data_IF_968274616322
#
_entry.id   IF_968274616322
#
_cell.length_a   1.000
_cell.length_b   1.000
_cell.length_c   1.000
_cell.angle_alpha   90.00
_cell.angle_beta   90.00
_cell.angle_gamma   90.00
#
_symmetry.space_group_name_H-M   'P 1'
#
loop_
_entity.id
_entity.type
_entity.pdbx_description
1 polymer ?
#
# COMPACT_ATOMS: atom_id res chain seq x y z
N UNK A 1 -90.34 22.86 2.27
CA UNK A 1 -89.65 21.53 2.44
C UNK A 1 -88.42 21.61 1.80
N UNK A 2 -87.87 22.72 2.60
CA UNK A 2 -86.37 22.28 1.82
C UNK A 2 -84.94 22.17 2.62
N UNK A 3 -84.68 20.67 2.17
CA UNK A 3 -83.24 20.00 3.13
C UNK A 3 -82.14 20.98 2.34
N UNK A 4 -81.71 21.20 3.56
CA UNK A 4 -80.20 21.56 3.84
C UNK A 4 -79.44 20.81 3.75
N UNK A 5 -78.20 20.49 2.53
CA UNK A 5 -77.30 19.97 2.86
C UNK A 5 -75.95 20.64 3.02
N UNK A 6 -75.46 20.22 4.37
CA UNK A 6 -74.12 20.67 4.90
C UNK A 6 -72.96 20.00 4.96
N UNK A 7 -72.37 20.79 3.70
CA UNK A 7 -71.00 20.08 3.19
C UNK A 7 -69.80 20.12 4.55
N UNK A 8 -69.79 18.90 4.92
CA UNK A 8 -68.18 19.10 5.35
C UNK A 8 -66.93 19.62 5.30
N UNK A 9 -66.47 20.07 4.89
CA UNK A 9 -64.76 20.88 4.23
C UNK A 9 -63.71 19.98 4.93
N UNK A 10 -63.51 18.49 4.72
CA UNK A 10 -62.07 18.02 5.52
C UNK A 10 -61.22 18.44 4.80
N UNK A 11 -60.49 19.78 5.78
CA UNK A 11 -59.16 20.03 5.15
C UNK A 11 -58.24 18.94 5.91
N UNK A 12 -57.76 18.09 4.94
CA UNK A 12 -56.27 17.38 5.21
C UNK A 12 -55.31 17.77 4.79
N UNK A 13 -54.42 18.38 5.81
CA UNK A 13 -53.28 18.96 6.08
C UNK A 13 -52.44 17.92 5.75
N UNK A 14 -51.61 17.40 4.68
CA UNK A 14 -50.88 16.50 3.98
C UNK A 14 -49.64 17.58 4.34
N UNK A 15 -49.21 17.02 5.42
CA UNK A 15 -47.89 17.04 6.53
C UNK A 15 -46.49 16.30 5.11
N UNK A 16 -46.25 16.92 4.28
CA UNK A 16 -45.15 16.04 3.67
C UNK A 16 -43.97 16.42 4.44
N UNK A 17 -43.73 14.79 4.81
CA UNK A 17 -42.83 14.25 5.24
C UNK A 17 -41.52 14.62 4.43
N UNK A 18 -41.12 15.86 4.10
CA UNK A 18 -40.11 15.94 3.13
C UNK A 18 -38.68 15.27 4.07
N UNK A 19 -38.35 13.87 4.04
CA UNK A 19 -37.13 13.13 4.18
C UNK A 19 -36.40 13.84 3.38
N UNK A 20 -35.90 14.78 4.06
CA UNK A 20 -33.99 15.19 3.31
C UNK A 20 -33.32 13.71 3.45
N UNK A 21 -33.20 12.94 2.56
CA UNK A 21 -32.50 12.68 1.95
C UNK A 21 -31.02 12.95 2.29
N UNK A 22 -30.40 12.75 3.30
CA UNK A 22 -28.59 13.29 3.48
C UNK A 22 -27.84 12.89 2.53
N UNK A 23 -27.68 13.38 0.97
CA UNK A 23 -27.04 12.76 0.16
C UNK A 23 -25.45 11.71 0.69
N UNK A 24 -25.48 10.31 0.84
CA UNK A 24 -24.79 10.14 1.22
C UNK A 24 -22.89 10.33 0.87
N UNK A 25 -22.35 10.71 2.17
CA UNK A 25 -21.02 11.18 1.90
C UNK A 25 -19.85 10.26 0.92
N UNK A 26 -19.91 10.62 0.35
CA UNK A 26 -18.65 9.98 -1.12
C UNK A 26 -17.53 10.28 -1.28
N UNK A 27 -16.37 9.84 -0.62
CA UNK A 27 -14.60 10.02 -0.73
C UNK A 27 -14.57 9.37 -2.08
N UNK A 28 -13.40 10.12 -2.13
CA UNK A 28 -12.52 9.67 -3.19
C UNK A 28 -10.83 9.18 -3.13
N UNK A 29 -10.58 8.30 -3.38
CA UNK A 29 -8.71 8.35 -3.14
C UNK A 29 -8.63 7.39 -4.24
N UNK A 30 -7.10 7.58 -4.77
CA UNK A 30 -6.38 7.23 -5.28
C UNK A 30 -4.86 6.89 -4.82
N UNK A 31 -3.97 5.67 -5.62
CA UNK A 31 -2.98 5.05 -5.30
C UNK A 31 -2.47 3.87 -5.28
N UNK A 32 -1.37 3.95 -4.30
CA UNK A 32 -0.96 2.36 -4.20
C UNK A 32 -1.88 1.08 -4.30
N UNK A 33 -1.17 0.10 -4.94
CA UNK A 33 -1.89 -1.34 -5.14
C UNK A 33 -1.59 -2.34 -4.30
N UNK A 34 -0.67 -1.78 -3.45
CA UNK A 34 -0.04 -2.96 -2.07
C UNK A 34 -1.03 -2.83 -1.26
N UNK A 35 -1.60 -2.19 -0.74
CA UNK A 35 -3.10 -1.95 0.24
C UNK A 35 -4.11 -2.20 0.23
N UNK A 36 -4.49 -2.41 -1.41
CA UNK A 36 -5.31 -2.27 -2.13
C UNK A 36 -6.88 -3.69 -1.49
N UNK A 37 -5.92 -4.90 -1.75
CA UNK A 37 -7.17 -5.84 -1.15
C UNK A 37 -7.73 -5.56 0.80
N UNK A 38 -6.54 -4.79 1.53
CA UNK A 38 -7.13 -4.57 2.95
C UNK A 38 -7.82 -3.18 2.56
N UNK A 39 -7.06 -2.22 1.86
CA UNK A 39 -8.53 -0.92 1.83
C UNK A 39 -9.61 -0.90 1.17
N UNK A 40 -9.87 -2.60 -0.22
CA UNK A 40 -11.40 -2.67 -0.05
C UNK A 40 -11.82 -3.04 1.01
N UNK A 41 -11.78 -4.11 1.64
CA UNK A 41 -11.99 -4.63 2.86
C UNK A 41 -12.76 -3.73 3.45
N UNK A 42 -11.32 -2.99 4.46
CA UNK A 42 -12.30 -1.93 5.17
C UNK A 42 -13.19 -0.77 4.00
N UNK A 43 -12.94 -0.13 3.34
CA UNK A 43 -14.17 0.64 2.70
C UNK A 43 -14.89 0.11 2.57
N UNK A 44 -15.27 -1.73 2.23
CA UNK A 44 -16.54 -2.25 2.12
C UNK A 44 -17.30 -2.15 3.34
N UNK A 45 -16.57 -2.33 4.38
CA UNK A 45 -17.10 -2.84 6.06
C UNK A 45 -17.43 -1.25 6.80
N UNK A 46 -16.52 -0.28 6.84
CA UNK A 46 -16.50 1.06 6.65
C UNK A 46 -17.97 1.56 6.64
N UNK A 47 -18.12 1.80 4.88
CA UNK A 47 -19.50 1.48 4.71
C UNK A 47 -20.78 0.96 5.01
N UNK A 48 -20.69 0.21 5.09
CA UNK A 48 -21.64 -1.21 6.04
C UNK A 48 -22.07 -0.46 7.56
N UNK A 49 -20.90 0.05 8.37
CA UNK A 49 -20.96 0.61 9.40
C UNK A 49 -21.75 2.11 9.08
N UNK A 50 -21.28 2.69 8.20
CA UNK A 50 -21.30 4.42 8.27
C UNK A 50 -21.92 4.87 7.16
N UNK A 51 -22.21 4.33 5.92
CA UNK A 51 -23.16 4.78 4.72
C UNK A 51 -22.17 5.45 4.11
N UNK A 52 -21.10 6.07 4.26
CA UNK A 52 -20.09 6.73 4.12
C UNK A 52 -19.53 6.05 2.52
N UNK A 53 -19.74 6.17 1.22
CA UNK A 53 -18.92 5.51 0.50
C UNK A 53 -18.01 5.91 0.01
N UNK A 54 -16.68 4.90 0.06
CA UNK A 54 -15.12 5.49 -0.78
C UNK A 54 -14.75 4.80 -2.17
N UNK A 55 -14.58 5.46 -3.05
CA UNK A 55 -14.08 5.04 -4.14
C UNK A 55 -12.51 5.34 -4.08
N UNK A 56 -12.49 4.00 -4.22
CA UNK A 56 -10.56 4.01 -4.73
C UNK A 56 -9.73 3.58 -5.87
N UNK A 57 -9.38 4.43 -6.59
CA UNK A 57 -8.32 3.87 -8.03
C UNK A 57 -6.98 3.06 -7.49
N UNK A 58 -7.13 1.86 -7.71
CA UNK A 58 -5.46 1.36 -7.49
C UNK A 58 -4.50 1.52 -8.85
N UNK A 59 -3.81 2.89 -8.96
CA UNK A 59 -3.39 3.25 -9.71
C UNK A 59 -1.80 3.26 -9.62
N UNK A 60 -1.10 3.03 -8.12
CA UNK A 60 0.05 3.22 -7.92
C UNK A 60 0.65 4.23 -7.53
N UNK A 61 1.17 4.16 -6.67
CA UNK A 61 1.48 5.63 -5.58
C UNK A 61 1.82 6.78 -6.37
N UNK A 62 2.83 6.73 -7.30
CA UNK A 62 2.93 7.69 -8.31
C UNK A 62 1.77 8.75 -8.55
N UNK A 63 0.59 7.63 -8.89
CA UNK A 63 -0.60 8.23 -9.51
C UNK A 63 -1.49 9.03 -8.67
N UNK A 64 -1.54 8.56 -7.07
CA UNK A 64 -2.56 9.09 -5.76
C UNK A 64 -1.49 10.25 -5.80
N UNK A 65 -0.18 10.26 -5.61
CA UNK A 65 0.84 11.03 -5.32
C UNK A 65 0.15 12.55 -6.22
N UNK A 66 0.15 12.19 -7.24
CA UNK A 66 -0.10 13.13 -8.44
C UNK A 66 -1.58 13.88 -8.15
N UNK A 67 -2.78 12.81 -8.15
CA UNK A 67 -3.79 13.05 -8.08
C UNK A 67 -4.39 14.36 -6.94
N UNK A 68 -3.82 13.65 -5.80
CA UNK A 68 -4.00 14.29 -4.67
C UNK A 68 -2.82 15.92 -4.65
N UNK A 69 -2.21 16.00 -4.96
CA UNK A 69 -1.16 17.02 -5.90
C UNK A 69 -2.24 18.00 -6.42
N UNK A 70 -3.09 17.42 -7.85
CA UNK A 70 -3.91 18.21 -8.10
C UNK A 70 -5.38 18.29 -8.04
N UNK A 71 -5.60 17.86 -6.51
CA UNK A 71 -7.02 18.21 -5.63
C UNK A 71 -7.96 17.45 -6.39
N UNK A 72 -7.74 16.52 -7.23
CA UNK A 72 -8.97 15.26 -7.88
C UNK A 72 -9.51 14.34 -7.09
N UNK A 73 -9.10 13.96 -6.07
CA UNK A 73 -9.51 13.52 -5.04
C UNK A 73 -9.30 13.51 -3.64
N UNK A 74 -10.08 13.13 -2.84
CA UNK A 74 -9.84 13.82 -1.33
C UNK A 74 -8.64 13.08 -0.45
N UNK A 75 -8.27 11.81 -0.72
CA UNK A 75 -7.02 11.33 -0.08
C UNK A 75 -6.10 10.81 -1.48
N UNK A 76 -5.19 10.80 -1.29
CA UNK A 76 -4.10 9.80 -1.85
C UNK A 76 -3.61 8.30 -1.03
N UNK A 77 -3.16 7.49 -1.81
CA UNK A 77 -2.25 6.21 -0.91
C UNK A 77 -1.28 6.14 -1.27
N UNK A 78 0.32 6.04 -0.46
CA UNK A 78 1.40 5.55 -0.92
C UNK A 78 2.48 4.55 -0.06
N UNK A 79 3.23 3.60 -0.88
CA UNK A 79 4.01 3.06 0.29
C UNK A 79 5.16 3.31 -0.21
N UNK A 80 5.63 4.49 -0.69
CA UNK A 80 6.85 5.39 -0.64
C UNK A 80 6.20 6.94 -0.13
N UNK A 81 6.92 6.89 0.97
CA UNK A 81 6.88 8.60 1.44
C UNK A 81 6.79 9.71 0.66
N UNK A 82 6.67 10.86 0.94
CA UNK A 82 6.86 11.87 0.20
C UNK A 82 8.13 12.66 0.47
N UNK A 83 9.17 12.81 0.27
CA UNK A 83 10.55 13.16 0.55
C UNK A 83 10.30 14.65 0.59
N UNK A 84 11.32 15.53 1.06
CA UNK A 84 11.46 16.60 1.53
C UNK A 84 11.18 16.93 0.17
N UNK A 85 11.91 17.31 -0.68
CA UNK A 85 11.52 17.88 -2.10
C UNK A 85 10.37 17.59 -2.47
N UNK A 86 9.80 16.35 -3.11
CA UNK A 86 8.55 16.25 -3.31
C UNK A 86 7.13 16.84 -2.50
N UNK A 87 7.55 16.95 -0.78
CA UNK A 87 6.82 17.79 -0.19
C UNK A 87 6.26 19.25 -0.52
N UNK A 88 7.94 19.86 -1.56
CA UNK A 88 7.76 21.48 -1.99
C UNK A 88 6.70 21.44 -2.87
N UNK A 89 6.51 20.10 -3.85
CA UNK A 89 5.85 20.51 -4.77
C UNK A 89 4.41 20.78 -4.17
N UNK A 90 3.67 20.19 -3.37
CA UNK A 90 2.39 20.64 -2.95
C UNK A 90 2.18 22.23 -2.73
N UNK A 91 0.94 22.54 -2.82
CA UNK A 91 0.40 24.30 -2.46
C UNK A 91 0.18 24.34 -0.63
N UNK A 92 0.21 22.85 -0.63
CA UNK A 92 0.14 23.19 1.16
C UNK A 92 0.24 21.88 1.93
N UNK A 93 0.91 21.90 2.88
CA UNK A 93 1.75 20.93 3.55
C UNK A 93 0.80 19.84 3.53
N UNK A 94 1.09 18.33 3.86
CA UNK A 94 0.71 17.30 3.57
C UNK A 94 0.90 16.06 5.07
N UNK A 95 0.46 15.61 4.87
CA UNK A 95 0.48 14.48 6.33
C UNK A 95 0.78 13.28 5.84
N UNK A 96 1.38 12.46 6.36
CA UNK A 96 1.20 10.31 6.22
C UNK A 96 0.70 9.91 7.45
N UNK A 97 -0.37 9.26 6.79
CA UNK A 97 -0.99 8.58 7.97
C UNK A 97 -0.60 7.24 8.21
N UNK A 98 0.24 6.33 8.46
CA UNK A 98 0.68 5.02 8.45
C UNK A 98 -0.95 4.36 8.56
N UNK A 99 -1.25 3.50 7.98
CA UNK A 99 -2.21 2.40 8.39
C UNK A 99 -1.77 0.86 8.33
N UNK A 100 -0.63 -0.05 7.52
CA UNK A 100 -0.30 -0.83 8.06
C UNK A 100 0.84 -1.27 7.57
N UNK A 101 1.61 -2.44 8.20
CA UNK A 101 2.82 -2.65 6.99
C UNK A 101 3.20 -4.03 6.30
N UNK A 102 3.72 -4.44 5.30
CA UNK A 102 3.38 -6.11 4.72
C UNK A 102 4.98 -5.81 3.95
N UNK A 103 4.70 -6.73 3.20
CA UNK A 103 5.96 -7.55 2.96
C UNK A 103 5.92 -7.51 1.08
N UNK A 104 7.52 -6.93 0.57
CA UNK A 104 7.51 -7.18 -0.80
C UNK A 104 8.18 -8.42 -1.15
N UNK A 105 7.90 -9.58 -1.51
CA UNK A 105 8.06 -11.03 -1.83
C UNK A 105 8.74 -11.02 -2.86
N UNK A 106 9.84 -11.93 -3.21
CA UNK A 106 10.44 -12.04 -4.30
C UNK A 106 9.52 -13.36 -5.57
N UNK A 107 8.75 -13.24 -6.13
CA UNK A 107 7.96 -14.37 -6.41
C UNK A 107 8.65 -14.96 -7.67
N UNK A 108 8.25 -15.67 -8.12
CA UNK A 108 8.79 -16.59 -9.43
C UNK A 108 8.28 -17.92 -9.61
N UNK A 109 8.52 -18.04 -11.16
CA UNK A 109 7.36 -19.24 -11.69
C UNK A 109 8.48 -20.25 -12.26
N UNK A 110 8.53 -21.44 -11.50
CA UNK A 110 9.37 -22.77 -11.50
C UNK A 110 8.61 -23.49 -11.05
N UNK A 111 7.92 -24.16 -12.06
CA UNK A 111 7.40 -25.47 -11.32
C UNK A 111 8.25 -26.98 -10.67
N UNK A 112 7.61 -27.52 -9.69
CA UNK A 112 8.76 -28.68 -9.04
C UNK A 112 9.71 -27.90 -8.28
N UNK A 113 10.38 -26.35 -8.16
CA UNK A 113 11.19 -25.79 -7.50
C UNK A 113 10.50 -25.63 -6.18
N UNK A 114 11.35 -26.28 -4.68
CA UNK A 114 10.53 -25.79 -3.80
C UNK A 114 10.76 -24.40 -3.06
N UNK A 115 10.60 -23.88 -2.09
CA UNK A 115 10.84 -22.58 -1.80
C UNK A 115 12.33 -22.12 -1.22
N UNK A 116 12.96 -21.11 -2.70
CA UNK A 116 14.04 -20.91 -2.52
C UNK A 116 14.39 -19.98 -1.50
N UNK A 117 15.96 -19.56 -0.93
CA UNK A 117 16.98 -18.82 -0.83
C UNK A 117 17.30 -17.70 -1.30
N UNK A 118 17.18 -16.57 -1.17
CA UNK A 118 17.55 -15.41 -2.03
C UNK A 118 18.69 -14.47 -1.01
N UNK A 119 19.75 -14.13 -1.08
CA UNK A 119 20.26 -12.99 -0.95
C UNK A 119 20.09 -11.69 -1.57
N UNK A 120 20.49 -10.90 -0.84
CA UNK A 120 19.88 -9.18 -1.86
C UNK A 120 21.01 -8.88 -2.76
N UNK A 121 21.94 -9.36 -2.75
CA UNK A 121 23.10 -9.41 -4.30
C UNK A 121 22.74 -9.97 -4.73
N UNK A 122 22.21 -11.24 -5.02
CA UNK A 122 21.60 -12.51 -5.99
C UNK A 122 20.85 -12.04 -6.77
N UNK A 123 19.53 -10.88 -5.63
CA UNK A 123 18.54 -10.79 -6.32
C UNK A 123 18.68 -9.02 -7.16
N UNK A 124 20.22 -8.47 -6.29
CA UNK A 124 20.22 -7.26 -7.70
C UNK A 124 20.99 -7.51 -8.26
N UNK A 125 21.37 -8.12 -8.52
CA UNK A 125 22.43 -9.40 -9.92
C UNK A 125 21.39 -9.44 -10.92
N UNK A 126 20.39 -10.06 -10.50
CA UNK A 126 19.21 -11.09 -11.27
C UNK A 126 18.67 -9.87 -11.96
N UNK A 127 18.70 -8.54 -11.29
CA UNK A 127 17.66 -7.53 -11.47
C UNK A 127 18.39 -6.29 -12.46
N UNK A 128 19.87 -6.83 -12.36
CA UNK A 128 20.84 -6.20 -13.17
C UNK A 128 20.93 -6.51 -14.52
N UNK A 129 20.08 -7.91 -14.82
CA UNK A 129 20.49 -8.45 -15.90
C UNK A 129 21.99 -9.17 -15.75
N UNK A 130 22.65 -9.23 -14.84
CA UNK A 130 23.98 -10.26 -14.50
C UNK A 130 23.75 -11.39 -14.36
N UNK A 131 22.72 -12.29 -13.06
CA UNK A 131 22.24 -13.36 -13.45
C UNK A 131 21.14 -13.19 -14.17
N UNK A 132 21.55 -14.79 -15.43
CA UNK A 132 20.28 -14.51 -16.35
C UNK A 132 19.65 -16.07 -16.54
N UNK A 133 20.17 -17.19 -15.99
CA UNK A 133 19.59 -18.46 -16.06
C UNK A 133 19.46 -18.91 -14.19
N UNK A 134 18.55 -19.75 -14.05
CA UNK A 134 17.91 -20.39 -12.82
C UNK A 134 19.39 -21.52 -12.22
N UNK A 135 20.18 -21.66 -13.28
CA UNK A 135 21.07 -22.94 -12.83
C UNK A 135 22.34 -21.96 -12.47
N UNK A 136 22.66 -20.79 -12.54
CA UNK A 136 23.66 -20.48 -11.91
C UNK A 136 24.43 -20.73 -11.07
N UNK A 137 25.41 -20.37 -10.22
CA UNK A 137 25.94 -20.91 -9.54
C UNK A 137 26.14 -20.72 -8.33
N UNK A 138 25.70 -19.49 -8.11
CA UNK A 138 24.95 -18.12 -6.97
C UNK A 138 24.05 -18.39 -6.42
N UNK A 139 23.22 -18.97 -7.28
CA UNK A 139 21.84 -19.37 -6.65
C UNK A 139 21.69 -21.11 -6.61
N UNK A 140 22.59 -22.12 -6.74
CA UNK A 140 22.53 -22.66 -6.45
C UNK A 140 23.72 -23.47 -5.27
N UNK A 141 24.56 -22.64 -4.96
CA UNK A 141 25.12 -22.17 -3.94
C UNK A 141 24.06 -21.82 -2.46
N UNK A 142 22.82 -20.99 -2.73
CA UNK A 142 22.55 -20.69 -1.53
C UNK A 142 21.43 -22.16 -1.23
N UNK A 143 21.08 -22.90 -2.56
CA UNK A 143 19.77 -23.61 -2.28
C UNK A 143 20.56 -25.42 -2.39
N UNK A 144 21.65 -25.97 -2.02
CA UNK A 144 21.98 -26.74 -2.03
C UNK A 144 20.97 -27.88 -1.98
N UNK A 145 21.04 -29.11 -2.68
CA UNK A 145 20.03 -30.13 -2.88
C UNK A 145 18.91 -29.75 -3.94
N UNK A 146 18.88 -28.32 -3.94
CA UNK A 146 17.71 -28.19 -4.87
C UNK A 146 17.90 -28.01 -6.60
N UNK A 147 17.25 -28.86 -7.45
CA UNK A 147 17.66 -29.21 -8.65
C UNK A 147 16.80 -27.92 -9.45
N UNK A 148 17.77 -26.83 -9.97
CA UNK A 148 17.35 -26.06 -10.65
C UNK A 148 17.58 -25.93 -11.92
N UNK A 149 16.29 -25.49 -12.71
CA UNK A 149 16.62 -25.97 -14.43
C UNK A 149 17.61 -25.17 -15.43
N UNK A 150 17.77 -25.46 -15.83
CA UNK A 150 18.64 -24.73 -16.96
C UNK A 150 17.48 -23.95 -17.99
N UNK A 151 17.23 -22.86 -16.93
CA UNK A 151 16.04 -22.09 -17.45
C UNK A 151 16.48 -20.62 -17.61
N UNK A 152 16.25 -19.77 -19.04
CA UNK A 152 16.55 -18.78 -18.46
C UNK A 152 15.85 -17.34 -17.69
N UNK A 153 16.06 -17.07 -16.80
CA UNK A 153 15.55 -16.02 -16.14
C UNK A 153 14.43 -14.51 -16.87
N UNK A 154 13.47 -14.38 -16.64
CA UNK A 154 12.46 -13.30 -17.24
C UNK A 154 12.32 -12.64 -15.92
N UNK A 155 13.24 -11.53 -15.88
CA UNK A 155 12.67 -10.24 -14.28
C UNK A 155 11.44 -9.84 -15.10
N UNK A 156 10.52 -9.49 -14.15
CA UNK A 156 8.99 -8.69 -14.44
C UNK A 156 9.48 -7.81 -13.18
N UNK A 157 8.93 -6.90 -13.75
CA UNK A 157 9.09 -4.93 -12.68
C UNK A 157 7.70 -4.58 -12.97
N UNK A 158 7.52 -2.88 -12.33
CA UNK A 158 6.20 -2.60 -11.98
C UNK A 158 6.80 -1.84 -13.54
N UNK A 159 5.41 -1.40 -14.35
CA UNK A 159 5.45 -0.18 -15.45
C UNK A 159 5.16 1.37 -14.39
N UNK A 160 4.54 1.24 -14.26
CA UNK A 160 3.88 2.44 -13.05
C UNK A 160 4.43 2.86 -12.04
N UNK A 161 4.45 4.17 -11.45
CA UNK A 161 5.17 4.89 -10.15
C UNK A 161 4.45 3.86 -9.04
N UNK A 162 5.15 3.17 -8.87
CA UNK A 162 4.96 2.08 -7.74
C UNK A 162 5.67 2.16 -6.23
N UNK A 163 4.93 2.32 -5.20
CA UNK A 163 5.70 2.37 -3.83
C UNK A 163 6.25 1.18 -3.57
N UNK A 164 5.59 -0.07 -4.06
CA UNK A 164 6.17 -1.30 -4.16
C UNK A 164 8.15 -1.60 -4.74
N UNK A 165 8.16 -0.59 -5.65
CA UNK A 165 8.99 -0.66 -6.45
C UNK A 165 10.04 0.15 -5.28
N UNK A 166 9.62 1.76 -4.80
CA UNK A 166 10.37 2.20 -4.03
C UNK A 166 10.78 1.21 -2.87
N UNK A 167 10.07 0.24 -1.96
CA UNK A 167 10.68 -0.76 -0.74
C UNK A 167 11.42 -1.34 -1.77
N UNK A 168 11.25 -1.92 -2.43
CA UNK A 168 12.11 -2.93 -3.18
C UNK A 168 13.17 -2.62 -4.10
N UNK A 169 13.50 -1.43 -4.51
CA UNK A 169 14.92 -0.44 -4.64
C UNK A 169 15.74 0.10 -4.10
N UNK A 170 14.96 0.92 -2.63
CA UNK A 170 15.28 0.68 -1.25
C UNK A 170 16.17 0.07 -0.67
N UNK A 171 15.68 -1.18 -0.62
CA UNK A 171 16.34 -2.48 -0.32
C UNK A 171 17.70 -2.97 -1.03
N UNK A 172 17.31 -2.74 -2.24
CA UNK A 172 18.43 -3.28 -3.24
C UNK A 172 19.91 -2.30 -3.28
N UNK A 173 19.00 -1.21 -2.90
CA UNK A 173 20.19 0.02 -2.90
C UNK A 173 20.92 -0.02 -1.51
N UNK A 174 20.48 -0.60 -0.03
CA UNK A 174 21.25 -0.88 1.16
C UNK A 174 22.16 -1.93 0.53
N UNK A 175 21.76 -3.07 -0.06
CA UNK A 175 22.57 -4.09 -0.20
C UNK A 175 23.72 -4.37 -1.42
N UNK A 176 23.25 -3.69 -2.40
CA UNK A 176 24.07 -3.38 -3.76
C UNK A 176 24.25 -2.25 -3.93
N UNK A 177 25.63 -2.54 -4.11
CA UNK A 177 26.64 -0.88 -4.22
C UNK A 177 26.03 -0.66 -5.86
N UNK A 178 26.35 -1.61 -6.45
CA UNK A 178 26.52 -1.82 -7.87
C UNK A 178 25.26 -1.41 -8.25
N UNK A 179 24.01 -1.66 -7.61
CA UNK A 179 22.17 -1.76 -7.85
C UNK A 179 22.30 0.21 -7.19
N UNK A 180 22.62 0.44 -6.20
CA UNK A 180 22.96 2.13 -5.54
C UNK A 180 22.99 2.95 -6.68
N UNK A 181 24.70 2.86 -7.27
CA UNK A 181 25.11 3.30 -8.49
C UNK A 181 23.98 3.20 -9.60
N UNK A 182 23.82 2.12 -9.76
CA UNK A 182 23.32 2.40 -11.41
C UNK A 182 21.68 2.46 -11.88
N UNK A 183 21.09 2.09 -10.74
CA UNK A 183 19.90 2.19 -10.96
C UNK A 183 19.37 3.04 -9.74
N UNK A 184 19.86 2.75 -8.20
CA UNK A 184 18.92 3.51 -7.40
C UNK A 184 17.81 3.50 -7.13
N UNK A 185 17.29 4.37 -6.36
CA UNK A 185 16.06 4.17 -5.34
C UNK A 185 14.98 5.13 -6.44
N UNK A 186 13.42 4.26 -5.96
CA UNK A 186 12.66 4.98 -6.80
C UNK A 186 10.96 4.65 -6.79
N UNK A 187 10.48 5.33 -7.28
CA UNK A 187 9.02 5.04 -7.64
C UNK A 187 8.70 4.55 -9.05
N UNK A 188 9.89 4.98 -9.66
CA UNK A 188 9.93 4.98 -11.51
C UNK A 188 11.52 4.60 -11.57
N UNK A 189 11.91 3.38 -12.28
CA UNK A 189 13.57 3.34 -12.43
C UNK A 189 13.61 3.21 -13.76
N UNK A 190 15.30 3.57 -14.13
CA UNK A 190 15.25 3.00 -15.63
C UNK A 190 15.92 1.14 -15.47
N UNK A 191 14.92 0.73 -15.87
CA UNK A 191 15.23 -1.15 -15.88
C UNK A 191 16.14 -1.44 -17.17
N UNK A 192 16.72 -2.29 -16.31
CA UNK A 192 18.17 -2.52 -17.63
C UNK A 192 17.32 -3.87 -18.29
N UNK A 193 16.58 -4.47 -17.80
CA UNK A 193 16.10 -5.67 -18.17
C UNK A 193 14.67 -5.72 -17.42
N UNK A 194 13.98 -6.77 -18.49
CA UNK A 194 12.65 -7.67 -17.82
C UNK A 194 11.57 -6.99 -19.00
N UNK A 195 10.36 -7.33 -18.20
CA UNK A 195 8.78 -6.91 -18.69
C UNK A 195 7.96 -6.33 -17.50
N UNK A 196 7.57 -5.04 -18.07
CA UNK A 196 6.84 -4.28 -17.16
C UNK A 196 5.44 -4.43 -16.98
N UNK A 197 5.01 -4.78 -15.90
CA UNK A 197 3.28 -4.80 -15.21
C UNK A 197 3.18 -3.67 -14.53
N UNK A 198 1.73 -3.76 -14.85
CA UNK A 198 1.19 -2.24 -14.47
C UNK A 198 0.44 -2.97 -13.27
N UNK A 199 0.67 -2.43 -11.82
CA UNK A 199 0.79 -2.37 -10.54
C UNK A 199 0.76 -3.68 -9.75
N UNK A 200 0.82 -4.61 -8.73
CA UNK A 200 0.80 -5.60 -8.09
C UNK A 200 0.12 -6.79 -9.15
N UNK A 201 -1.34 -6.13 -9.20
CA UNK A 201 -1.44 -7.64 -10.25
C UNK A 201 -0.91 -7.82 -11.52
N UNK A 202 -0.58 -6.86 -12.04
CA UNK A 202 -0.18 -6.82 -13.17
C UNK A 202 1.57 -7.87 -13.18
N UNK A 203 2.30 -7.14 -11.94
CA UNK A 203 3.22 -8.09 -11.82
C UNK A 203 2.85 -9.40 -11.74
N UNK A 204 2.12 -9.84 -10.72
CA UNK A 204 1.84 -11.35 -10.64
C UNK A 204 0.84 -11.78 -11.63
N UNK A 205 0.46 -11.58 -12.28
CA UNK A 205 -0.63 -11.70 -13.67
C UNK A 205 0.51 -12.10 -14.58
N UNK A 206 1.82 -11.59 -14.79
CA UNK A 206 3.01 -12.09 -15.65
C UNK A 206 3.90 -13.54 -15.28
N UNK A 207 4.28 -13.19 -14.09
CA UNK A 207 5.06 -14.06 -13.37
C UNK A 207 4.22 -15.77 -13.48
N UNK A 208 2.95 -15.02 -13.18
CA UNK A 208 2.22 -16.66 -13.34
C UNK A 208 2.01 -17.16 -14.89
N UNK A 209 2.33 -16.31 -15.58
CA UNK A 209 2.30 -17.16 -16.95
C UNK A 209 3.27 -17.42 -17.70
N UNK A 210 4.34 -16.68 -16.99
CA UNK A 210 5.53 -17.33 -18.02
C UNK A 210 6.60 -17.79 -16.90
N UNK A 211 6.73 -19.06 -17.35
CA UNK A 211 7.68 -20.35 -16.86
C UNK A 211 9.33 -19.28 -16.86
N UNK A 212 10.11 -19.61 -15.69
CA UNK A 212 10.99 -18.86 -15.86
C UNK A 212 11.50 -17.62 -15.20
N UNK A 213 9.99 -17.29 -15.08
CA UNK A 213 9.91 -15.60 -14.29
C UNK A 213 10.08 -15.65 -13.20
N UNK A 214 11.04 -14.40 -12.70
CA UNK A 214 10.56 -13.52 -11.36
C UNK A 214 10.42 -12.37 -11.10
N UNK A 215 9.75 -11.70 -10.12
CA UNK A 215 9.21 -10.41 -10.03
C UNK A 215 9.12 -9.84 -8.77
N UNK A 216 8.87 -9.08 -8.28
CA UNK A 216 8.21 -8.24 -7.00
C UNK A 216 6.94 -7.85 -6.53
N UNK A 217 6.18 -8.45 -5.47
CA UNK A 217 4.93 -7.99 -5.27
C UNK A 217 4.71 -7.96 -3.69
N UNK A 218 3.68 -7.62 -3.42
CA UNK A 218 2.92 -7.18 -1.66
C UNK A 218 2.74 -8.82 -2.08
N UNK A 219 3.11 -9.55 -0.81
CA UNK A 219 2.61 -10.76 0.07
C UNK A 219 1.19 -10.98 -0.75
N UNK A 220 0.25 -10.44 -0.55
CA UNK A 220 -0.84 -11.10 -0.72
C UNK A 220 -1.31 -11.51 -1.99
N UNK A 221 -0.44 -11.00 -2.96
CA UNK A 221 -0.53 -11.09 -4.59
C UNK A 221 -0.26 -12.73 -4.89
N UNK A 222 1.40 -12.78 -4.31
CA UNK A 222 1.74 -13.55 -4.43
C UNK A 222 0.95 -15.42 -3.70
N UNK A 223 -0.18 -15.16 -2.44
CA UNK A 223 -0.55 -15.88 -1.82
C UNK A 223 -2.23 -16.23 -2.75
N UNK A 224 -2.69 -15.20 -2.83
CA UNK A 224 -3.92 -15.46 -3.75
C UNK A 224 -3.58 -15.84 -4.70
N UNK A 225 -2.81 -16.02 -5.34
CA UNK A 225 -2.72 -16.48 -6.73
C UNK A 225 -1.99 -18.11 -6.42
N UNK A 226 -1.47 -18.51 -5.41
CA UNK A 226 -0.63 -19.28 -5.32
C UNK A 226 0.57 -19.52 -5.96
N UNK A 227 1.62 -18.32 -5.89
CA UNK A 227 2.40 -18.27 -6.35
C UNK A 227 3.54 -18.60 -5.37
N UNK A 228 4.72 -19.15 -5.69
CA UNK A 228 5.47 -19.28 -4.19
C UNK A 228 6.50 -18.03 -4.44
N UNK A 229 7.24 -17.73 -3.02
CA UNK A 229 8.06 -16.12 -2.82
C UNK A 229 9.44 -16.95 -2.25
N UNK A 230 10.74 -16.76 -2.38
CA UNK A 230 11.73 -16.61 -1.89
C UNK A 230 11.66 -16.55 -0.10
N UNK A 231 12.64 -16.82 0.52
CA UNK A 231 12.95 -16.63 1.71
C UNK A 231 14.37 -15.21 1.53
N UNK A 232 14.26 -14.51 2.08
CA UNK A 232 15.49 -13.56 1.55
C UNK A 232 16.28 -13.17 2.74
N UNK A 233 17.46 -13.46 2.92
CA UNK A 233 18.32 -13.41 3.77
C UNK A 233 18.46 -11.43 4.61
N UNK A 234 18.56 -10.99 5.71
CA UNK A 234 18.50 -10.06 6.29
C UNK A 234 19.78 -9.68 6.74
N UNK A 235 20.05 -8.61 7.17
CA UNK A 235 21.20 -8.05 7.73
C UNK A 235 21.99 -8.61 8.82
N UNK A 236 21.24 -9.44 9.24
CA UNK A 236 21.62 -10.36 10.68
C UNK A 236 22.11 -11.51 10.31
N UNK A 237 22.13 -11.95 8.74
CA UNK A 237 22.74 -13.38 7.69
C UNK A 237 21.37 -14.29 7.31
N UNK A 238 20.37 -14.47 8.92
CA UNK A 238 19.14 -15.10 8.77
C UNK A 238 17.97 -14.83 7.41
N UNK A 239 17.99 -16.58 6.68
CA UNK A 239 16.89 -16.26 5.60
C UNK A 239 15.47 -16.11 6.27
N UNK A 240 14.49 -15.03 6.23
CA UNK A 240 13.83 -14.75 6.84
C UNK A 240 12.51 -15.35 5.53
N UNK A 241 11.35 -16.08 6.00
CA UNK A 241 10.09 -15.88 5.20
C UNK A 241 9.48 -14.95 5.37
N UNK A 242 8.65 -14.24 4.80
CA UNK A 242 7.25 -12.80 4.82
C UNK A 242 6.47 -13.40 5.78
N UNK A 243 6.26 -12.52 6.60
CA UNK A 243 4.74 -13.15 7.39
C UNK A 243 4.52 -12.10 8.38
N UNK A 244 3.68 -11.65 8.93
CA UNK A 244 3.03 -10.82 10.03
C UNK A 244 3.86 -10.88 10.94
N UNK A 245 4.39 -11.90 11.48
CA UNK A 245 5.27 -11.44 13.03
C UNK A 245 7.00 -10.69 12.31
N UNK A 246 7.17 -11.34 11.28
CA UNK A 246 8.91 -11.15 10.67
C UNK A 246 8.58 -9.65 9.86
N UNK A 247 7.61 -8.80 9.88
CA UNK A 247 7.09 -7.86 9.28
C UNK A 247 6.90 -6.86 10.45
N UNK A 248 6.29 -7.12 11.19
CA UNK A 248 6.16 -6.70 12.78
C UNK A 248 7.68 -6.50 13.53
N UNK A 249 8.19 -7.53 13.23
CA UNK A 249 9.69 -7.18 14.10
C UNK A 249 10.73 -5.95 13.14
N UNK A 250 10.15 -6.00 11.79
CA UNK A 250 11.01 -5.67 10.91
C UNK A 250 10.72 -3.64 11.17
N UNK A 251 8.99 -3.47 11.64
CA UNK A 251 8.65 -2.25 12.06
C UNK A 251 9.12 -1.80 13.33
N UNK A 252 9.33 -2.73 14.49
CA UNK A 252 9.79 -2.39 15.74
C UNK A 252 11.51 -1.57 15.20
N UNK A 253 11.30 -0.42 15.25
CA UNK A 253 12.14 0.37 15.04
C UNK A 253 12.14 1.83 15.36
N UNK A 254 13.21 3.04 15.42
CA UNK A 254 12.81 4.11 15.76
C UNK A 254 12.08 4.51 14.62
N UNK A 255 10.31 5.10 15.54
CA UNK A 255 9.28 6.08 14.42
C UNK A 255 9.51 7.23 14.72
N UNK A 256 9.58 7.85 13.42
CA UNK A 256 9.25 9.43 13.48
C UNK A 256 8.40 10.07 13.52
N UNK A 257 8.13 11.25 14.17
CA UNK A 257 6.70 11.85 14.41
C UNK A 257 5.71 11.95 12.81
N UNK A 258 6.84 11.79 11.95
CA UNK A 258 5.70 12.18 10.75
C UNK A 258 5.52 10.94 9.90
N UNK A 259 6.04 9.81 10.95
CA UNK A 259 6.23 8.38 10.27
C UNK A 259 6.34 8.45 8.84
N UNK A 260 7.54 9.04 8.32
CA UNK A 260 8.30 8.74 6.91
C UNK A 260 9.22 7.82 7.25
N UNK A 261 9.54 6.74 7.14
CA UNK A 261 10.40 5.63 7.76
C UNK A 261 10.52 4.74 6.81
N UNK A 262 11.85 4.05 6.80
CA UNK A 262 11.89 2.81 5.69
C UNK A 262 12.26 1.89 6.74
N UNK A 263 11.45 0.82 6.34
CA UNK A 263 11.51 -0.91 7.23
C UNK A 263 12.80 -1.71 6.67
N UNK A 264 12.93 -1.21 4.92
CA UNK A 264 13.73 -2.15 4.47
C UNK A 264 15.37 -2.25 5.42
N UNK A 265 16.09 -3.92 5.04
CA UNK A 265 16.84 -3.90 6.14
C UNK A 265 17.45 -3.31 7.79
N UNK A 266 16.24 -3.59 8.19
CA UNK A 266 16.07 -3.43 9.45
C UNK A 266 17.47 -4.14 9.98
N UNK A 267 17.52 -4.12 11.60
CA UNK A 267 18.65 -4.47 12.24
C UNK A 267 17.96 -5.87 13.31
N UNK A 268 16.89 -5.97 12.78
CA UNK A 268 15.89 -7.04 13.74
C UNK A 268 15.88 -8.40 13.37
N UNK A 269 16.48 -9.39 14.25
CA UNK A 269 17.21 -10.44 13.43
C UNK A 269 16.22 -11.06 12.61
N UNK A 270 15.64 -10.60 13.68
CA UNK A 270 14.02 -12.03 12.52
C UNK A 270 13.32 -11.00 11.51
N UNK A 271 13.83 -9.92 11.00
CA UNK A 271 12.78 -8.87 10.60
C UNK A 271 12.89 -9.12 9.23
N UNK A 272 11.39 -9.04 8.41
CA UNK A 272 12.02 -9.51 6.77
C UNK A 272 12.25 -8.30 6.09
N UNK A 273 13.22 -8.78 5.06
CA UNK A 273 14.26 -7.64 4.54
C UNK A 273 13.67 -6.52 3.86
N UNK A 274 12.60 -6.74 3.42
CA UNK A 274 12.00 -6.27 1.96
C UNK A 274 10.57 -5.71 2.62
N UNK A 275 10.29 -5.10 4.19
CA UNK A 275 9.78 -4.67 4.89
C UNK A 275 8.98 -3.34 4.61
N UNK A 276 7.75 -2.42 4.21
CA UNK A 276 7.62 -1.23 4.10
C UNK A 276 6.60 -0.80 4.91
N UNK A 277 5.98 0.46 5.42
CA UNK A 277 4.58 1.08 5.70
C UNK A 277 4.10 1.48 4.43
N UNK A 278 2.38 1.40 4.58
CA UNK A 278 1.90 2.19 3.93
C UNK A 278 0.71 3.32 4.29
N UNK A 279 1.05 4.20 3.82
CA UNK A 279 0.33 5.77 4.24
C UNK A 279 -0.77 6.29 3.06
N UNK A 280 -1.76 6.73 3.98
CA UNK A 280 -2.88 7.71 3.56
C UNK A 280 -2.45 8.83 3.36
N UNK A 281 -1.84 9.65 2.27
CA UNK A 281 -1.87 11.00 2.20
C UNK A 281 -3.10 12.14 2.31
N UNK A 282 -2.79 13.32 3.28
CA UNK A 282 -3.71 13.90 3.01
C UNK A 282 -3.42 15.56 3.04
N UNK A 283 -4.06 16.40 2.83
CA UNK A 283 -3.79 17.91 3.26
C UNK A 283 -3.45 17.90 4.51
N UNK A 284 -2.83 18.97 5.15
CA UNK A 284 -2.93 19.22 6.89
C UNK A 284 -3.69 19.92 7.18
N UNK A 285 -4.37 21.15 6.14
CA UNK A 285 -6.29 21.37 6.19
C UNK A 285 -6.71 20.82 4.75
N UNK A 286 -7.34 20.25 5.61
CA UNK A 286 -8.55 20.06 4.49
C UNK A 286 -9.18 20.72 3.31
N UNK A 287 -9.36 21.85 3.99
CA UNK A 287 -9.93 22.80 3.08
C UNK A 287 -9.20 23.27 1.81
N UNK A 288 -7.64 23.34 2.72
CA UNK A 288 -6.89 23.42 1.03
C UNK A 288 -6.10 22.64 -0.19
N UNK A 289 -6.93 21.20 0.58
CA UNK A 289 -7.20 20.08 -0.30
C UNK A 289 -8.15 20.16 -1.01
N UNK A 290 -9.28 20.90 -1.29
CA UNK A 290 -10.26 21.32 -1.79
C UNK A 290 -11.51 20.18 -1.33
N UNK A 291 -11.30 20.34 -0.13
CA UNK A 291 -12.75 19.17 0.74
C UNK A 291 -13.62 20.15 0.95
N UNK A 292 -15.29 19.80 0.76
CA UNK A 292 -15.86 20.63 1.88
C UNK A 292 -15.90 20.28 3.54
N UNK A 293 -16.84 20.77 4.42
CA UNK A 293 -16.08 20.47 5.41
C UNK A 293 -16.94 19.26 5.98
N UNK A 294 -17.87 18.53 5.22
CA UNK A 294 -18.95 17.47 5.78
C UNK A 294 -18.21 16.72 4.73
N UNK A 295 -17.15 16.20 4.15
CA UNK A 295 -16.19 15.43 3.34
C UNK A 295 -14.78 15.39 4.61
N UNK A 296 -14.48 16.69 5.11
CA UNK A 296 -13.42 16.43 5.71
C UNK A 296 -13.80 15.82 7.26
N UNK A 297 -14.53 16.05 7.77
CA UNK A 297 -15.04 15.56 8.77
C UNK A 297 -15.32 13.92 8.63
N UNK A 298 -15.33 13.49 7.65
CA UNK A 298 -15.80 11.95 6.99
C UNK A 298 -14.67 11.26 6.94
N UNK A 299 -13.70 12.07 6.42
CA UNK A 299 -12.63 11.55 6.10
C UNK A 299 -11.64 11.28 7.09
N UNK A 300 -11.65 13.02 8.56
CA UNK A 300 -11.16 12.40 9.33
C UNK A 300 -11.28 10.99 10.62
N UNK A 301 -12.84 10.86 10.19
CA UNK A 301 -13.49 9.71 10.95
C UNK A 301 -12.75 8.40 10.14
N UNK A 302 -12.89 8.49 9.05
CA UNK A 302 -12.38 7.15 8.18
C UNK A 302 -10.89 6.93 8.51
N UNK A 303 -10.37 7.89 8.35
CA UNK A 303 -8.97 7.26 8.54
C UNK A 303 -8.72 7.24 10.95
N UNK A 304 -9.60 7.66 11.48
CA UNK A 304 -9.93 7.47 12.89
C UNK A 304 -9.87 5.66 13.08
N UNK A 305 -10.72 5.33 12.29
CA UNK A 305 -11.59 4.22 12.22
C UNK A 305 -10.58 2.85 11.41
N UNK A 306 -9.71 3.41 10.68
CA UNK A 306 -8.66 2.77 10.04
C UNK A 306 -7.54 2.26 10.90
N UNK A 307 -7.35 3.19 11.50
CA UNK A 307 -5.79 3.30 12.43
C UNK A 307 -7.00 2.20 14.02
N UNK A 308 -7.77 2.26 14.40
CA UNK A 308 -8.37 1.13 15.40
C UNK A 308 -9.37 0.45 15.15
N UNK A 309 -10.68 0.10 14.82
CA UNK A 309 -11.39 -0.61 14.58
C UNK A 309 -10.79 -1.16 13.30
N UNK A 310 -10.40 -0.57 11.83
CA UNK A 310 -10.15 -1.14 11.19
C UNK A 310 -8.97 -2.34 11.25
N UNK A 311 -8.63 -2.20 11.96
CA UNK A 311 -6.97 -2.87 11.94
C UNK A 311 -7.26 -4.40 12.39
N UNK A 312 -8.30 -4.77 12.53
CA UNK A 312 -9.02 -6.26 13.16
C UNK A 312 -8.70 -7.00 11.51
N UNK A 313 -9.08 -6.39 10.57
CA UNK A 313 -8.77 -6.85 9.07
C UNK A 313 -7.43 -7.47 8.39
N UNK A 314 -6.59 -6.76 9.35
CA UNK A 314 -4.83 -6.64 8.39
C UNK A 314 -4.60 -8.24 8.82
N UNK A 315 -4.39 -8.61 9.94
CA UNK A 315 -3.93 -10.07 9.85
C UNK A 315 -4.90 -11.30 8.90
N UNK A 316 -5.64 -10.48 8.76
CA UNK A 316 -6.80 -12.15 7.87
C UNK A 316 -6.56 -11.72 6.45
N UNK A 317 -5.44 -10.46 6.54
CA UNK A 317 -5.24 -10.45 4.36
C UNK A 317 -3.77 -9.87 5.14
N UNK A 318 -2.81 -11.18 5.27
CA UNK A 318 -1.30 -11.12 5.80
C UNK A 318 -0.71 -9.76 5.69
N UNK A 319 -1.39 -8.83 6.01
CA UNK A 319 -0.73 -7.19 6.34
C UNK A 319 -0.51 -7.02 8.31
N UNK A 320 0.87 -6.89 8.22
CA UNK A 320 1.14 -6.21 10.06
C UNK A 320 0.16 -5.40 10.52
N UNK A 321 -0.73 -5.83 11.84
CA UNK A 321 -0.78 -4.16 12.13
C UNK A 321 0.10 -3.32 12.53
N UNK A 322 -0.91 -2.09 13.00
CA UNK A 322 0.38 -0.95 13.29
C UNK A 322 0.29 -1.24 14.90
N UNK A 323 1.96 -1.34 15.42
CA UNK A 323 2.25 -1.62 16.86
C UNK A 323 2.02 0.04 17.60
N UNK A 324 1.87 -0.37 18.68
CA UNK A 324 1.09 0.72 19.94
C UNK A 324 1.66 1.88 19.57
N UNK A 325 3.00 2.15 18.96
CA UNK A 325 3.72 3.29 19.04
C UNK A 325 3.52 3.61 17.85
N UNK A 326 3.13 3.33 16.56
CA UNK A 326 2.72 3.49 15.60
C UNK A 326 1.40 3.57 15.21
N UNK A 327 0.89 3.65 16.03
CA UNK A 327 -0.93 3.72 16.29
C UNK A 327 -0.86 5.06 17.13
N UNK A 328 -0.45 5.35 17.87
CA UNK A 328 -0.08 6.62 18.83
C UNK A 328 0.72 7.42 17.98
N UNK A 329 1.27 7.01 17.13
CA UNK A 329 1.62 8.52 16.38
C UNK A 329 0.41 8.49 14.99
N UNK A 330 0.08 7.26 14.83
CA UNK A 330 -0.70 8.57 13.60
C UNK A 330 -2.58 8.83 14.50
N UNK A 331 -2.64 8.34 15.07
CA UNK A 331 -3.74 9.12 16.25
C UNK A 331 -3.50 10.71 16.23
N UNK A 332 -1.84 11.27 16.36
CA UNK A 332 -1.40 12.68 17.09
C UNK A 332 -1.63 13.08 15.05
N UNK A 333 -1.12 12.32 14.47
CA UNK A 333 -1.26 12.77 12.82
C UNK A 333 -2.43 13.23 12.58
N UNK A 334 -3.41 12.55 13.10
CA UNK A 334 -4.90 12.39 12.33
C UNK A 334 -6.21 13.76 13.60
N UNK A 335 -5.47 13.92 14.64
CA UNK A 335 -5.94 15.26 15.53
C UNK A 335 -5.55 16.50 14.54
N UNK A 336 -3.58 16.30 14.03
CA UNK A 336 -3.50 17.74 13.51
C UNK A 336 -4.06 18.00 12.49
N UNK A 337 -4.83 17.22 11.92
CA UNK A 337 -5.89 17.43 10.66
C UNK A 337 -6.44 18.59 10.95
N UNK A 338 -6.43 19.50 10.21
CA UNK A 338 -7.42 20.99 10.26
C UNK A 338 -8.54 21.05 9.08
N UNK A 339 -9.28 22.30 9.47
CA UNK A 339 -10.42 22.70 8.16
C UNK A 339 -10.43 23.87 8.88
N UNK A 340 -10.05 25.01 8.00
CA UNK A 340 -10.07 26.47 8.20
C UNK A 340 -9.50 26.66 9.33
N UNK A 341 -8.05 25.78 9.41
CA UNK A 341 -7.40 26.17 10.77
C UNK A 341 -7.92 25.46 12.33
N UNK A 342 -8.86 24.54 11.70
CA UNK A 342 -9.51 24.14 13.11
C UNK A 342 -9.96 22.72 13.33
N UNK A 343 -9.42 22.36 14.64
CA UNK A 343 -9.18 20.49 14.12
C UNK A 343 -10.54 20.33 14.28
N UNK A 344 -10.69 18.84 13.60
CA UNK A 344 -11.88 18.09 13.56
C UNK A 344 -12.17 17.12 14.11
N UNK A 345 -11.04 16.44 14.78
CA UNK A 345 -11.50 15.66 16.10
C UNK A 345 -11.33 16.51 17.62
#
# INVERSE_FOLDING_TARGET
MKKLILAAMFMGTLLGFLSSQALAVELTGAGATFPYPLYSKMFSEYYKETGVKINYQAIGSGGGIRQLMAKTVDFGASDAFVDDEGLKKFSSPILHVPITAGAVVITYNLPGVPKLKLTGEVIADIFLGKITNWSDPKIKKLNPGVNLPDLKIIVVHRSDGSGTTFIFSDYLSKVSEEWRSKVGRGKSLNWTTGLGGKGNPGVAGLVKQLPGSIGYVELIYALSNNMPYAKVQNKAGNFIDPSIQSVSLAADTKLPDDMRVSLTNTSAEYGYPISGFTWILVYKDLKEGGLTKEKARALVKLLWWMVHDGQKYTEKLHYAPLSQEAKRKAEKIIKSITYEGKPLL
#
